data_IF_381240614722
#
_entry.id   IF_381240614722
#
_cell.length_a   1.000
_cell.length_b   1.000
_cell.length_c   1.000
_cell.angle_alpha   90.00
_cell.angle_beta   90.00
_cell.angle_gamma   90.00
#
_symmetry.space_group_name_H-M   'P 1'
#
loop_
_entity.id
_entity.type
_entity.pdbx_description
1 polymer ?
#
# COMPACT_ATOMS: atom_id res chain seq x y z
N UNK A 1 -6.53 9.70 -17.93
CA UNK A 1 -7.70 9.19 -17.21
C UNK A 1 -7.16 8.25 -15.97
N UNK A 2 -6.31 7.29 -16.64
CA UNK A 2 -5.57 6.52 -15.64
C UNK A 2 -4.70 6.84 -14.24
N UNK A 3 -4.20 7.91 -14.54
CA UNK A 3 -3.24 8.45 -13.76
C UNK A 3 -4.24 8.76 -12.60
N UNK A 4 -5.12 9.59 -12.69
CA UNK A 4 -5.97 10.07 -11.58
C UNK A 4 -6.35 8.99 -11.22
N UNK A 5 -6.77 7.73 -11.42
CA UNK A 5 -7.36 6.55 -10.69
C UNK A 5 -6.24 5.25 -9.76
N UNK A 6 -4.96 5.96 -10.71
CA UNK A 6 -3.92 5.02 -9.72
C UNK A 6 -3.45 6.35 -8.22
N UNK A 7 -3.44 7.38 -8.69
CA UNK A 7 -3.70 8.04 -7.47
C UNK A 7 -4.50 8.10 -6.12
N UNK A 8 -5.39 8.04 -6.44
CA UNK A 8 -6.41 8.01 -5.37
C UNK A 8 -6.41 6.54 -5.33
N UNK A 9 -6.28 5.24 -5.63
CA UNK A 9 -5.87 4.40 -5.05
C UNK A 9 -4.36 4.42 -4.72
N UNK A 10 -4.03 5.03 -4.72
CA UNK A 10 -2.46 5.22 -3.86
C UNK A 10 -2.86 5.80 -2.71
N UNK A 11 -3.54 7.27 -2.33
CA UNK A 11 -4.11 7.79 -1.37
C UNK A 11 -5.21 6.88 -0.34
N UNK A 12 -5.92 5.82 -0.92
CA UNK A 12 -6.70 4.74 -0.14
C UNK A 12 -5.38 3.51 0.23
N UNK A 13 -4.33 3.30 -0.46
CA UNK A 13 -3.40 2.06 0.05
C UNK A 13 -2.28 2.63 1.50
N UNK A 14 -1.96 4.25 1.17
CA UNK A 14 -1.42 4.95 2.36
C UNK A 14 -2.51 5.09 3.70
N UNK A 15 -3.72 5.22 3.73
CA UNK A 15 -4.60 5.15 4.17
C UNK A 15 -4.81 4.01 5.49
N UNK A 16 -5.04 2.82 4.24
CA UNK A 16 -5.03 1.93 5.04
C UNK A 16 -3.79 1.54 5.84
N UNK A 17 -2.57 1.34 5.51
CA UNK A 17 -1.29 1.43 5.78
C UNK A 17 -1.23 1.84 7.16
N UNK A 18 -1.49 3.39 7.22
CA UNK A 18 -1.70 3.97 8.27
C UNK A 18 -2.31 3.60 9.52
N UNK A 19 -3.60 3.18 9.31
CA UNK A 19 -4.72 2.86 9.94
C UNK A 19 -4.31 0.85 10.39
N UNK A 20 -3.49 0.56 9.62
CA UNK A 20 -2.58 -0.89 10.23
C UNK A 20 -1.69 -0.60 11.15
N UNK A 21 -0.65 0.20 10.58
CA UNK A 21 -0.01 0.31 11.97
C UNK A 21 -0.50 1.53 13.36
N UNK A 22 -1.82 2.33 12.78
CA UNK A 22 -1.94 2.91 14.41
C UNK A 22 -3.08 1.64 15.11
N UNK A 23 -3.57 0.44 14.03
CA UNK A 23 -3.88 -0.50 14.91
C UNK A 23 -3.30 -1.37 16.26
N UNK A 24 -1.93 -0.96 16.46
CA UNK A 24 -1.37 -1.71 17.23
C UNK A 24 -1.59 -3.50 17.35
N UNK A 25 -2.17 -3.53 16.29
CA UNK A 25 -2.40 -5.14 16.17
C UNK A 25 -0.99 -6.34 17.03
N UNK A 26 -1.40 -7.50 18.02
CA UNK A 26 -0.46 -8.60 18.34
C UNK A 26 0.28 -8.97 17.13
N UNK A 27 -0.02 -9.13 16.26
CA UNK A 27 0.97 -9.69 14.85
C UNK A 27 1.95 -8.84 14.59
N UNK A 28 1.88 -7.57 15.01
CA UNK A 28 2.75 -5.97 14.26
C UNK A 28 4.12 -6.30 15.52
N UNK A 29 3.47 -6.70 16.88
CA UNK A 29 4.78 -6.81 18.07
C UNK A 29 5.44 -8.43 17.52
N UNK A 30 5.30 -9.27 16.75
CA UNK A 30 5.76 -10.28 16.21
C UNK A 30 6.88 -9.72 15.07
N UNK A 31 6.64 -8.47 14.82
CA UNK A 31 7.55 -8.34 13.50
C UNK A 31 9.19 -7.95 13.79
N UNK A 32 10.05 -8.01 13.00
CA UNK A 32 11.29 -7.50 13.65
C UNK A 32 11.12 -6.23 13.77
N UNK A 33 12.02 -6.34 15.33
CA UNK A 33 12.06 -4.98 15.94
C UNK A 33 12.64 -3.69 14.85
N UNK A 34 13.03 -3.81 13.79
CA UNK A 34 13.50 -2.62 12.79
C UNK A 34 12.00 -2.32 12.05
N UNK A 35 11.84 -3.24 11.80
CA UNK A 35 10.26 -2.97 11.23
C UNK A 35 9.61 -1.41 12.40
N UNK A 36 9.53 -2.11 13.51
CA UNK A 36 9.09 -1.37 14.45
C UNK A 36 9.54 0.00 14.93
N UNK A 37 11.09 -0.24 14.71
CA UNK A 37 11.83 1.40 15.28
C UNK A 37 11.94 2.65 14.18
N UNK A 38 11.66 1.73 12.94
CA UNK A 38 11.50 2.83 11.64
C UNK A 38 10.34 3.29 11.30
N UNK A 39 9.34 3.03 12.70
CA UNK A 39 7.54 3.44 12.77
C UNK A 39 6.82 3.16 12.22
N UNK A 40 7.14 2.00 10.66
CA UNK A 40 6.45 2.14 9.70
C UNK A 40 6.89 3.09 8.36
N UNK A 41 7.29 4.18 8.38
CA UNK A 41 7.56 5.05 7.62
C UNK A 41 7.99 4.14 6.38
N UNK A 42 9.11 3.02 6.32
CA UNK A 42 10.05 2.48 5.26
C UNK A 42 8.64 1.70 4.74
N UNK A 43 7.56 1.11 5.23
CA UNK A 43 6.62 0.40 4.83
C UNK A 43 5.79 2.04 3.55
N UNK A 44 5.81 2.82 4.05
CA UNK A 44 5.01 4.18 3.52
C UNK A 44 5.90 4.45 2.52
N UNK A 45 7.25 4.34 2.82
CA UNK A 45 8.07 4.81 1.35
C UNK A 45 8.27 3.62 0.42
N UNK A 46 8.26 2.91 0.78
CA UNK A 46 7.88 1.57 0.02
C UNK A 46 6.69 1.72 -0.70
N UNK A 47 5.90 1.92 -0.76
CA UNK A 47 4.45 2.59 -1.34
C UNK A 47 4.59 3.80 -1.85
N UNK A 48 5.05 4.39 -1.54
CA UNK A 48 5.52 5.73 -2.07
C UNK A 48 5.81 5.13 -3.63
N UNK A 49 7.30 4.24 -3.72
CA UNK A 49 7.95 4.07 -4.89
C UNK A 49 7.21 2.94 -5.51
N UNK A 50 5.96 2.13 -4.83
CA UNK A 50 5.52 1.39 -6.01
C UNK A 50 4.43 2.40 -6.46
N UNK A 51 3.46 3.23 -6.14
CA UNK A 51 2.92 3.98 -6.47
C UNK A 51 3.67 4.96 -7.58
N UNK A 52 5.21 5.65 -7.53
CA UNK A 52 5.41 6.40 -8.07
C UNK A 52 5.88 5.54 -9.34
N UNK A 53 6.13 4.60 -9.53
CA UNK A 53 6.55 4.00 -10.41
C UNK A 53 5.06 3.02 -11.27
N UNK A 54 4.49 3.00 -10.61
CA UNK A 54 2.92 2.72 -11.45
C UNK A 54 2.60 3.82 -12.34
N UNK A 55 2.94 4.96 -11.47
CA UNK A 55 2.65 6.20 -12.51
C UNK A 55 3.34 6.71 -13.63
N UNK A 56 4.44 6.32 -13.33
CA UNK A 56 5.72 6.39 -14.16
C UNK A 56 5.31 5.75 -15.32
N UNK A 57 5.51 4.44 -15.33
CA UNK A 57 4.84 3.48 -16.03
C UNK A 57 3.60 3.63 -16.85
N UNK A 58 2.78 4.08 -16.25
CA UNK A 58 1.08 4.25 -17.18
C UNK A 58 1.46 5.83 -17.80
N UNK A 59 2.02 6.79 -17.46
CA UNK A 59 2.24 7.94 -18.10
C UNK A 59 3.23 7.60 -19.40
N UNK A 60 4.55 7.11 -19.57
CA UNK A 60 5.69 6.68 -20.20
C UNK A 60 5.59 5.72 -21.08
N UNK A 61 4.38 4.72 -20.92
CA UNK A 61 4.11 3.50 -21.28
C UNK A 61 2.22 3.77 -22.36
N UNK A 62 2.37 3.58 -23.04
CA UNK A 62 0.89 3.58 -23.99
C UNK A 62 -0.07 2.90 -23.18
N UNK A 63 0.60 1.65 -22.63
CA UNK A 63 0.12 0.46 -22.24
C UNK A 63 -0.57 0.42 -20.43
N UNK A 64 -2.01 0.98 -20.69
CA UNK A 64 -3.00 0.83 -19.57
C UNK A 64 -3.20 -0.55 -18.57
N UNK A 65 -2.52 -1.70 -19.33
CA UNK A 65 -2.25 -3.07 -18.26
C UNK A 65 -1.57 -2.65 -16.93
N UNK A 66 -0.37 -2.08 -16.88
CA UNK A 66 0.15 -1.23 -15.76
C UNK A 66 -0.50 -0.74 -14.37
N UNK A 67 -1.37 0.01 -14.94
CA UNK A 67 -2.62 0.43 -14.35
C UNK A 67 -3.56 -0.87 -13.54
N UNK A 68 -3.96 -1.67 -14.29
CA UNK A 68 -4.08 -2.57 -13.80
C UNK A 68 -3.23 -3.58 -12.80
N UNK A 69 -2.44 -3.45 -13.04
CA UNK A 69 -1.91 -4.38 -12.10
C UNK A 69 -1.26 -3.59 -10.69
N UNK A 70 -1.32 -2.16 -10.40
CA UNK A 70 -1.54 -1.05 -9.25
C UNK A 70 -2.78 -1.45 -8.88
N UNK A 71 -3.99 -1.69 -9.28
CA UNK A 71 -5.30 -1.65 -9.15
C UNK A 71 -5.41 -3.17 -8.17
N UNK A 72 -4.69 -4.21 -8.66
CA UNK A 72 -4.67 -5.31 -8.33
C UNK A 72 -3.92 -5.67 -6.90
N UNK A 73 -2.75 -4.79 -7.25
CA UNK A 73 -1.81 -4.99 -5.76
C UNK A 73 -2.57 -4.18 -4.84
N UNK A 74 -3.08 -2.74 -5.36
CA UNK A 74 -4.16 -2.08 -4.16
C UNK A 74 -5.08 -2.54 -3.66
N UNK A 75 -5.65 -3.96 -4.65
CA UNK A 75 -6.94 -4.73 -3.93
C UNK A 75 -6.44 -5.94 -2.70
N UNK A 76 -5.33 -6.37 -2.86
CA UNK A 76 -4.68 -7.04 -2.41
C UNK A 76 -4.18 -6.61 -1.25
N UNK A 77 -3.41 -5.58 -1.00
CA UNK A 77 -2.79 -4.55 -0.02
C UNK A 77 -4.23 -4.41 1.00
N UNK A 78 -5.27 -3.90 0.62
CA UNK A 78 -6.96 -3.21 0.94
C UNK A 78 -6.91 -5.08 1.78
N UNK A 79 -7.32 -5.75 1.11
CA UNK A 79 -7.53 -7.09 1.66
C UNK A 79 -6.60 -7.51 3.14
N UNK A 80 -5.47 -7.47 2.98
CA UNK A 80 -4.53 -7.69 3.89
C UNK A 80 -4.67 -7.07 5.32
N UNK A 81 -4.82 -6.02 4.67
CA UNK A 81 -5.09 -4.71 5.76
C UNK A 81 -6.50 -4.68 6.96
N UNK A 82 -7.58 -5.14 5.29
CA UNK A 82 -8.60 -5.42 6.32
C UNK A 82 -8.86 -6.54 7.27
N UNK A 83 -8.04 -7.66 6.74
CA UNK A 83 -7.78 -9.04 8.16
C UNK A 83 -7.06 -8.57 9.29
N UNK A 84 -6.10 -8.03 9.25
CA UNK A 84 -5.26 -7.26 10.46
C UNK A 84 -6.07 -6.60 11.15
N UNK A 85 -6.76 -5.44 10.71
CA UNK A 85 -7.37 -4.38 11.43
C UNK A 85 -8.94 -5.44 12.25
N UNK A 86 -9.55 -6.23 11.49
CA UNK A 86 -10.88 -6.71 12.24
C UNK A 86 -10.29 -7.72 12.95
N UNK A 87 -9.09 -8.00 13.24
CA UNK A 87 -8.43 -9.58 13.77
C UNK A 87 -9.37 -10.68 13.01
N UNK A 88 -9.02 -10.91 12.14
CA UNK A 88 -8.96 -11.99 11.48
C UNK A 88 -8.21 -12.99 11.45
N UNK A 89 -7.50 -12.19 11.61
CA UNK A 89 -5.52 -12.93 11.42
C UNK A 89 -4.96 -12.05 12.36
#
# INVERSE_FOLDING_TARGET
>A
MAILFIFLLGIGNFAMHKAVLESRHPLLGQMPWYVHMLGGRVSMASEFLILLAAMLLVANSHSTWWGVGYLLYSAINGLAAWLIITRRV
#
